data_IF_071786198914
#
_entry.id   IF_071786198914
#
_cell.length_a   1.000
_cell.length_b   1.000
_cell.length_c   1.000
_cell.angle_alpha   90.00
_cell.angle_beta   90.00
_cell.angle_gamma   90.00
#
_symmetry.space_group_name_H-M   'P 1'
#
loop_
_entity.id
_entity.type
_entity.pdbx_description
1 polymer ?
#
# COMPACT_ATOMS: atom_id res chain seq x y z
N UNK A 1 16.06 -61.07 16.88
CA UNK A 1 16.91 -60.60 18.28
C UNK A 1 17.79 -59.38 17.16
N UNK A 2 17.30 -58.06 18.54
CA UNK A 2 18.03 -57.23 18.52
C UNK A 2 18.62 -56.09 17.45
N UNK A 3 18.73 -55.12 17.65
CA UNK A 3 18.81 -53.59 18.89
C UNK A 3 17.87 -52.25 18.14
N UNK A 4 17.29 -51.56 18.71
CA UNK A 4 16.63 -50.69 18.71
C UNK A 4 17.82 -49.74 18.77
N UNK A 5 18.56 -48.66 18.14
CA UNK A 5 19.90 -47.67 18.93
C UNK A 5 19.06 -46.49 19.48
N UNK A 6 19.95 -45.99 20.24
CA UNK A 6 19.42 -45.44 21.87
C UNK A 6 19.20 -43.88 21.65
N UNK A 7 17.61 -43.49 21.96
CA UNK A 7 17.81 -42.12 22.09
C UNK A 7 18.94 -41.13 23.00
N UNK A 8 19.09 -40.45 22.08
CA UNK A 8 19.95 -39.49 23.17
C UNK A 8 19.75 -38.69 23.90
N UNK A 9 20.26 -37.97 24.75
CA UNK A 9 19.79 -37.12 26.58
C UNK A 9 18.76 -36.22 25.96
N UNK A 10 17.61 -35.93 27.05
CA UNK A 10 16.92 -34.17 27.17
C UNK A 10 17.52 -33.79 28.25
N UNK A 11 17.66 -32.37 27.25
CA UNK A 11 18.23 -31.35 28.02
C UNK A 11 16.93 -30.59 27.99
N UNK A 12 17.28 -30.45 29.55
CA UNK A 12 16.40 -29.92 30.73
C UNK A 12 16.53 -28.35 30.67
N UNK A 13 15.89 -27.13 30.03
CA UNK A 13 15.50 -25.82 30.91
C UNK A 13 17.06 -24.76 30.59
N UNK A 14 15.97 -23.48 30.45
CA UNK A 14 16.54 -22.71 31.58
C UNK A 14 15.23 -21.86 31.45
N UNK A 15 15.13 -21.14 32.41
CA UNK A 15 13.42 -20.39 32.68
C UNK A 15 13.37 -19.13 32.57
N UNK A 16 12.44 -18.51 32.29
CA UNK A 16 12.19 -16.93 32.31
C UNK A 16 12.52 -15.92 32.14
N UNK A 17 12.02 -15.45 30.39
CA UNK A 17 11.78 -14.21 30.77
C UNK A 17 10.46 -13.81 30.85
N UNK A 18 9.86 -13.35 31.72
CA UNK A 18 8.00 -13.07 31.65
C UNK A 18 8.44 -11.83 30.81
N UNK A 19 7.07 -11.44 29.58
CA UNK A 19 6.49 -10.67 29.18
C UNK A 19 6.56 -9.49 30.47
N UNK A 20 6.72 -8.12 30.41
CA UNK A 20 5.96 -7.37 31.26
C UNK A 20 4.81 -7.56 30.96
N UNK A 21 3.56 -7.40 32.06
CA UNK A 21 2.02 -7.24 31.44
C UNK A 21 2.13 -5.71 30.92
N UNK A 22 1.68 -5.64 29.74
CA UNK A 22 0.77 -3.41 29.57
C UNK A 22 -0.32 -4.07 29.97
N UNK A 23 0.12 -2.80 30.70
CA UNK A 23 -1.52 -2.49 32.23
C UNK A 23 -2.81 -2.49 31.30
N UNK A 24 -3.78 -2.81 31.58
CA UNK A 24 -5.18 -2.74 30.86
C UNK A 24 -5.91 -1.79 31.12
N UNK A 25 -5.44 -0.61 31.17
CA UNK A 25 -5.97 0.90 31.20
C UNK A 25 -6.46 1.79 30.21
N UNK A 26 -8.29 1.23 30.53
CA UNK A 26 -9.21 2.06 29.91
C UNK A 26 -9.05 2.60 28.09
N UNK A 27 -9.05 1.29 27.33
CA UNK A 27 -9.59 2.17 26.35
C UNK A 27 -11.06 1.23 25.99
N UNK A 28 -12.09 1.66 26.69
CA UNK A 28 -13.57 0.89 26.03
C UNK A 28 -13.60 1.45 24.63
N UNK A 29 -12.58 0.45 23.65
CA UNK A 29 -13.47 0.49 22.05
C UNK A 29 -14.84 -0.02 22.00
N UNK A 30 -15.82 0.80 22.06
CA UNK A 30 -17.06 0.61 21.94
C UNK A 30 -17.37 0.15 20.66
N UNK A 31 -16.83 -1.07 20.28
CA UNK A 31 -17.30 -1.72 18.51
C UNK A 31 -18.61 -2.13 18.46
N UNK A 32 -19.06 -0.81 18.05
CA UNK A 32 -20.63 -1.63 17.29
C UNK A 32 -21.01 -2.48 16.65
N UNK A 33 -21.80 -3.17 16.75
CA UNK A 33 -22.03 -4.53 15.97
C UNK A 33 -21.50 -4.47 14.27
N UNK A 34 -20.76 -5.79 13.85
CA UNK A 34 -20.21 -5.47 12.12
C UNK A 34 -21.89 -5.07 11.74
N UNK A 35 -22.00 -4.28 10.87
CA UNK A 35 -22.96 -3.45 10.19
C UNK A 35 -23.60 -4.96 8.93
N UNK A 36 -24.70 -5.67 9.66
CA UNK A 36 -25.43 -6.47 8.83
C UNK A 36 -25.49 -6.55 7.59
N UNK A 37 -25.15 -5.74 6.76
CA UNK A 37 -25.42 -5.99 5.07
C UNK A 37 -26.00 -5.39 4.53
N UNK A 38 -27.02 -4.31 5.25
CA UNK A 38 -28.02 -3.56 4.94
C UNK A 38 -27.82 -3.00 4.36
N UNK A 39 -27.86 -2.28 2.96
CA UNK A 39 -27.68 -0.69 2.31
C UNK A 39 -28.65 -0.30 2.95
N UNK A 40 -27.88 1.27 3.70
CA UNK A 40 -28.37 2.24 4.53
C UNK A 40 -28.88 2.81 3.19
N UNK A 41 -30.27 3.40 3.01
CA UNK A 41 -30.50 5.02 2.63
C UNK A 41 -29.79 5.93 3.15
N UNK A 42 -29.39 6.78 2.59
CA UNK A 42 -28.99 7.78 2.83
C UNK A 42 -27.48 8.28 2.99
N UNK A 43 -26.72 9.54 3.04
CA UNK A 43 -25.87 9.64 2.34
C UNK A 43 -25.10 9.79 3.06
N UNK A 44 -23.74 8.83 3.36
CA UNK A 44 -22.35 8.28 3.36
C UNK A 44 -21.81 8.96 4.47
N UNK A 45 -21.91 8.88 5.36
CA UNK A 45 -20.78 9.57 6.49
C UNK A 45 -19.56 9.89 5.71
N UNK A 46 -18.84 11.22 6.15
CA UNK A 46 -17.63 11.22 5.46
C UNK A 46 -16.22 10.26 5.74
N UNK A 47 -16.04 9.69 4.89
CA UNK A 47 -15.42 8.16 4.42
C UNK A 47 -13.89 8.59 5.64
N UNK A 48 -13.61 7.59 6.09
CA UNK A 48 -11.70 7.56 6.83
C UNK A 48 -10.94 7.37 5.82
N UNK A 49 -9.83 7.78 6.05
CA UNK A 49 -8.86 8.15 4.86
C UNK A 49 -7.46 8.21 5.85
N UNK A 50 -7.35 6.80 4.93
CA UNK A 50 -5.94 5.94 5.61
C UNK A 50 -4.54 6.01 4.50
N UNK A 51 -3.36 6.91 4.96
CA UNK A 51 -2.42 6.76 4.02
C UNK A 51 -1.50 5.81 4.47
N UNK A 52 -0.94 4.83 3.85
CA UNK A 52 0.08 3.67 3.54
C UNK A 52 1.07 4.19 2.81
N UNK A 53 2.11 4.70 3.73
CA UNK A 53 3.20 5.09 3.24
C UNK A 53 4.34 4.39 3.00
N UNK A 54 5.65 4.60 2.26
CA UNK A 54 7.08 3.78 2.61
C UNK A 54 8.13 3.46 1.39
N UNK A 55 8.82 3.13 0.81
CA UNK A 55 9.82 3.03 0.24
C UNK A 55 9.24 1.91 -0.95
N UNK A 56 9.62 1.82 -1.78
CA UNK A 56 9.51 0.60 -3.06
C UNK A 56 10.11 -0.64 -2.44
N UNK A 57 8.96 -1.53 -2.30
CA UNK A 57 9.12 -2.66 -1.75
C UNK A 57 9.15 -2.65 -0.23
N UNK A 58 8.79 -1.65 0.23
CA UNK A 58 8.37 -2.14 1.36
C UNK A 58 7.12 -3.29 1.76
N UNK A 59 6.58 -3.34 1.09
CA UNK A 59 5.04 -4.03 1.43
C UNK A 59 3.86 -3.21 1.45
N UNK A 60 3.56 -1.73 1.57
CA UNK A 60 2.48 -0.88 1.44
C UNK A 60 1.61 -1.36 1.09
N UNK A 61 1.54 -1.76 -0.28
CA UNK A 61 0.32 -2.66 -1.55
C UNK A 61 -0.14 -3.45 -0.49
N UNK A 62 0.94 -4.67 -0.64
CA UNK A 62 0.38 -5.80 0.52
C UNK A 62 -0.39 -5.44 1.69
N UNK A 63 -0.19 -4.51 2.51
CA UNK A 63 -0.61 -4.07 3.60
C UNK A 63 -1.80 -3.49 3.49
N UNK A 64 -1.82 -2.37 2.51
CA UNK A 64 -3.31 -1.45 1.85
C UNK A 64 -3.96 -2.69 1.72
N UNK A 65 -4.15 -3.52 0.88
CA UNK A 65 -4.67 -4.70 0.82
C UNK A 65 -5.57 -5.73 1.40
N UNK A 66 -4.78 -5.95 1.92
CA UNK A 66 -5.00 -6.94 3.66
C UNK A 66 -5.82 -6.12 4.23
N UNK A 67 -5.62 -5.07 4.85
CA UNK A 67 -6.69 -4.66 5.40
C UNK A 67 -8.04 -4.05 4.79
N UNK A 68 -8.16 -3.45 3.32
CA UNK A 68 -8.96 -3.90 3.09
C UNK A 68 -10.31 -5.37 2.97
N UNK A 69 -9.29 -5.64 2.71
CA UNK A 69 -9.90 -7.69 2.82
C UNK A 69 -10.91 -7.47 4.01
N UNK A 70 -9.74 -6.84 4.86
CA UNK A 70 -10.60 -6.90 6.66
C UNK A 70 -12.27 -6.41 6.47
N UNK A 71 -11.79 -5.38 5.73
CA UNK A 71 -13.66 -4.29 5.74
C UNK A 71 -14.37 -5.26 5.32
N UNK A 72 -13.94 -5.82 3.81
CA UNK A 72 -14.79 -6.09 2.68
C UNK A 72 -14.80 -5.18 1.45
N UNK A 73 -14.78 -5.05 0.09
CA UNK A 73 -14.96 -4.81 -1.13
C UNK A 73 -15.93 -3.42 -0.83
N UNK A 74 -17.37 -4.24 -0.42
CA UNK A 74 -18.45 -3.21 0.03
C UNK A 74 -18.09 -2.14 0.68
N UNK A 75 -16.65 -1.95 1.70
CA UNK A 75 -16.48 -1.08 2.71
C UNK A 75 -15.15 -0.23 2.17
N UNK A 76 -14.58 -0.67 1.68
CA UNK A 76 -12.85 -0.09 1.73
C UNK A 76 -12.94 -0.27 0.47
N UNK A 77 -11.70 0.70 -0.15
CA UNK A 77 -11.16 1.01 -1.48
C UNK A 77 -9.74 1.17 -1.30
N UNK A 78 -9.12 1.13 -1.93
CA UNK A 78 -7.37 1.53 -2.22
C UNK A 78 -7.08 2.29 -3.43
N UNK A 79 -6.85 3.20 -3.32
CA UNK A 79 -5.88 4.11 -4.52
C UNK A 79 -4.83 4.07 -4.14
N UNK A 80 -3.87 3.57 -5.63
CA UNK A 80 -2.51 3.81 -5.46
C UNK A 80 -1.83 5.27 -6.45
N UNK A 81 -1.11 4.99 -5.38
CA UNK A 81 -0.22 6.56 -6.19
C UNK A 81 0.03 6.62 -7.54
N UNK A 82 0.78 5.63 -7.27
CA UNK A 82 0.85 4.89 -9.02
C UNK A 82 -0.05 5.17 -10.17
N UNK A 83 -0.85 5.41 -9.83
CA UNK A 83 -2.36 5.45 -11.06
C UNK A 83 -2.14 7.04 -11.50
N UNK A 84 -1.55 7.82 -10.49
CA UNK A 84 -1.33 9.24 -10.75
C UNK A 84 0.28 9.99 -11.23
N UNK A 85 0.53 8.35 -11.91
CA UNK A 85 1.89 8.99 -12.46
C UNK A 85 0.88 10.11 -13.81
N UNK A 86 2.08 11.26 -14.38
CA UNK A 86 1.58 12.11 -15.12
C UNK A 86 2.03 11.14 -16.80
N UNK A 87 1.17 11.39 -17.86
CA UNK A 87 1.30 10.73 -18.98
C UNK A 87 2.60 11.38 -19.18
N UNK A 88 3.56 9.94 -19.97
CA UNK A 88 4.57 10.44 -20.92
C UNK A 88 5.23 9.35 -21.54
N UNK A 89 4.07 9.55 -22.85
CA UNK A 89 4.06 9.19 -23.99
C UNK A 89 4.56 10.07 -24.87
N UNK A 90 4.68 11.52 -24.85
CA UNK A 90 5.20 12.56 -25.34
C UNK A 90 7.24 12.44 -25.61
N UNK A 91 7.24 11.46 -24.26
CA UNK A 91 8.79 11.66 -23.84
C UNK A 91 9.46 10.54 -25.12
N UNK A 92 9.02 10.33 -26.05
CA UNK A 92 9.27 9.47 -26.94
C UNK A 92 10.14 8.43 -27.21
N UNK A 93 10.11 7.57 -25.83
CA UNK A 93 10.85 6.26 -25.41
C UNK A 93 11.23 6.31 -24.23
N UNK A 94 10.34 5.20 -23.74
CA UNK A 94 10.31 3.99 -22.59
C UNK A 94 10.67 4.82 -21.66
N UNK A 95 9.24 4.90 -20.43
CA UNK A 95 9.53 5.09 -19.14
C UNK A 95 10.58 5.05 -17.97
N UNK A 96 11.16 4.09 -18.81
CA UNK A 96 12.53 4.32 -18.25
C UNK A 96 13.66 5.39 -18.30
N UNK A 97 13.09 6.24 -18.89
CA UNK A 97 14.11 7.11 -18.60
C UNK A 97 12.82 8.45 -17.47
N UNK A 98 11.58 8.07 -16.80
CA UNK A 98 11.33 9.07 -16.23
C UNK A 98 11.67 8.19 -14.56
N UNK A 99 12.55 9.35 -13.88
CA UNK A 99 12.25 9.32 -12.00
C UNK A 99 10.78 9.28 -11.58
N UNK A 100 10.28 7.94 -11.22
CA UNK A 100 8.92 7.95 -10.73
C UNK A 100 9.28 8.00 -9.07
N UNK A 101 10.21 8.37 -8.56
CA UNK A 101 10.61 8.66 -7.12
C UNK A 101 10.63 10.31 -7.21
N UNK A 102 10.28 10.86 -8.57
CA UNK A 102 10.68 12.59 -8.27
C UNK A 102 9.27 13.09 -7.95
N UNK A 103 8.39 13.93 -7.12
CA UNK A 103 7.69 14.21 -6.80
C UNK A 103 6.76 14.63 -7.93
N UNK A 104 7.68 15.31 -8.68
CA UNK A 104 6.86 15.86 -10.57
C UNK A 104 6.22 14.58 -11.56
N UNK A 105 6.28 13.45 -11.40
CA UNK A 105 6.11 12.75 -11.89
C UNK A 105 4.97 12.10 -11.54
N UNK A 106 4.08 13.14 -10.11
CA UNK A 106 3.13 12.39 -9.85
C UNK A 106 2.20 13.83 -10.01
N UNK A 107 1.12 13.28 -10.49
CA UNK A 107 -0.16 14.49 -10.14
C UNK A 107 -0.68 14.10 -9.37
N UNK A 108 -0.03 15.42 -8.15
CA UNK A 108 -0.96 14.98 -6.74
C UNK A 108 -2.07 16.31 -6.86
N UNK A 109 -2.32 17.02 -7.56
CA UNK A 109 -3.22 17.77 -8.15
C UNK A 109 -4.70 17.21 -8.29
N UNK A 110 -4.22 16.16 -9.36
CA UNK A 110 -5.31 15.38 -9.58
C UNK A 110 -5.93 14.61 -8.67
N UNK A 111 -4.87 13.47 -7.93
CA UNK A 111 -5.07 13.13 -7.14
C UNK A 111 -5.95 13.46 -5.78
N UNK A 112 -5.34 15.27 -5.25
CA UNK A 112 -6.17 15.37 -4.59
C UNK A 112 -7.82 15.86 -4.94
N UNK A 113 -7.93 16.23 -5.61
CA UNK A 113 -8.95 16.15 -6.50
C UNK A 113 -10.52 14.92 -6.41
N UNK A 114 -9.55 13.99 -6.94
CA UNK A 114 -10.40 12.71 -6.49
C UNK A 114 -10.58 12.35 -5.13
N UNK A 115 -9.44 12.03 -4.32
CA UNK A 115 -9.81 12.02 -2.68
C UNK A 115 -10.48 13.16 -1.86
N UNK A 116 -11.33 14.23 -2.69
CA UNK A 116 -11.82 15.11 -2.41
C UNK A 116 -13.29 15.26 -2.48
N UNK A 117 -13.68 14.36 -3.65
CA UNK A 117 -14.61 13.67 -4.44
C UNK A 117 -15.11 12.95 -3.85
N UNK A 118 -14.23 11.51 -3.27
CA UNK A 118 -14.77 10.62 -2.91
C UNK A 118 -15.04 11.01 -1.37
N UNK A 119 -14.42 12.22 -0.89
CA UNK A 119 -14.90 12.45 0.91
C UNK A 119 -16.21 13.11 1.01
N UNK A 120 -16.56 14.04 -0.11
CA UNK A 120 -17.98 14.37 -0.78
C UNK A 120 -19.28 13.61 -1.22
N UNK A 121 -18.66 12.09 -1.33
CA UNK A 121 -19.86 10.79 -1.12
C UNK A 121 -19.98 11.14 -3.04
N UNK A 122 -18.99 11.23 -3.69
CA UNK A 122 -18.82 11.36 -5.33
C UNK A 122 -17.64 10.17 -5.69
N UNK A 123 -18.40 9.63 -7.09
CA UNK A 123 -16.94 8.79 -7.76
C UNK A 123 -16.18 9.73 -8.01
N UNK A 124 -15.39 8.95 -8.37
CA UNK A 124 -14.38 9.26 -9.65
C UNK A 124 -14.23 8.47 -10.60
N UNK A 125 -12.90 8.81 -11.93
CA UNK A 125 -12.89 7.84 -13.10
C UNK A 125 -11.60 6.71 -12.22
N UNK A 126 -11.54 5.54 -12.67
CA UNK A 126 -10.62 4.62 -12.71
C UNK A 126 -9.58 5.04 -13.24
N UNK A 127 -8.48 5.51 -12.63
CA UNK A 127 -7.01 5.36 -13.75
C UNK A 127 -6.03 4.33 -13.39
N UNK A 128 -5.26 4.08 -14.71
CA UNK A 128 -4.53 3.03 -14.98
C UNK A 128 -3.19 3.53 -15.10
N UNK A 129 -2.07 3.59 -14.55
CA UNK A 129 -0.77 3.60 -15.07
C UNK A 129 -0.03 2.93 -16.44
N UNK A 130 -0.22 2.74 -17.02
CA UNK A 130 0.72 1.62 -18.01
C UNK A 130 2.52 2.41 -17.82
N UNK A 131 3.49 1.63 -17.37
CA UNK A 131 4.45 1.75 -17.27
C UNK A 131 5.20 1.42 -18.48
N UNK A 132 4.83 0.31 -19.30
CA UNK A 132 5.40 0.10 -20.73
C UNK A 132 5.41 1.31 -21.49
N UNK A 133 3.94 1.71 -21.67
CA UNK A 133 3.89 2.61 -22.68
C UNK A 133 4.05 4.32 -22.22
N UNK A 134 3.79 4.57 -20.89
CA UNK A 134 4.19 5.84 -20.55
C UNK A 134 2.69 6.29 -19.98
N UNK A 135 1.76 6.03 -20.61
CA UNK A 135 0.21 6.46 -20.84
C UNK A 135 -0.44 6.06 -19.49
N UNK A 136 -1.42 7.11 -19.01
CA UNK A 136 -2.14 7.34 -18.09
C UNK A 136 -3.94 6.91 -18.91
N UNK A 137 -4.40 5.66 -18.81
CA UNK A 137 -5.65 6.00 -19.06
C UNK A 137 -6.87 6.07 -18.06
N UNK A 138 -7.71 6.07 -18.54
CA UNK A 138 -9.20 5.97 -18.14
C UNK A 138 -10.27 5.28 -18.63
N UNK A 139 -9.87 3.61 -18.00
CA UNK A 139 -10.76 2.29 -18.81
C UNK A 139 -12.52 2.69 -19.09
N UNK A 140 -12.60 3.68 -18.52
CA UNK A 140 -14.13 3.89 -18.85
C UNK A 140 -14.90 3.61 -17.29
N UNK A 141 -14.74 3.06 -16.40
CA UNK A 141 -15.06 2.35 -15.17
C UNK A 141 -15.12 3.73 -13.90
N UNK A 142 -16.31 3.07 -13.00
CA UNK A 142 -15.66 4.57 -11.85
C UNK A 142 -15.46 3.54 -10.55
N UNK A 143 -15.14 4.94 -9.57
CA UNK A 143 -14.36 3.81 -8.05
C UNK A 143 -15.71 4.87 -7.30
N UNK A 144 -16.44 3.96 -6.98
CA UNK A 144 -17.33 4.62 -6.20
C UNK A 144 -16.94 5.07 -4.50
N UNK A 145 -17.66 6.04 -4.04
CA UNK A 145 -17.23 6.07 -2.37
C UNK A 145 -17.47 5.10 -1.40
N UNK A 146 -16.24 4.69 -0.86
CA UNK A 146 -16.77 3.92 0.30
C UNK A 146 -16.47 4.56 1.88
N UNK A 147 -16.63 3.34 2.92
CA UNK A 147 -16.86 3.73 4.28
C UNK A 147 -14.92 4.22 4.56
N UNK A 148 -14.29 3.44 4.16
CA UNK A 148 -12.83 3.37 4.33
C UNK A 148 -12.57 3.80 2.84
N UNK A 149 -11.19 4.51 3.07
CA UNK A 149 -10.16 4.51 1.49
C UNK A 149 -8.87 4.38 2.09
N UNK A 150 -7.82 4.10 1.55
CA UNK A 150 -6.72 3.56 1.75
C UNK A 150 -5.98 4.23 0.47
N UNK A 151 -5.18 5.04 1.23
CA UNK A 151 -4.16 5.71 -0.42
C UNK A 151 -3.24 5.09 0.12
N UNK A 152 -2.09 4.67 -1.24
CA UNK A 152 -0.79 4.13 -0.64
C UNK A 152 0.24 4.49 -1.73
N UNK A 153 1.16 4.87 -1.53
CA UNK A 153 2.64 5.49 -1.84
C UNK A 153 3.97 5.50 -1.22
N UNK A 154 4.60 5.71 -2.52
CA UNK A 154 5.90 6.62 -2.00
C UNK A 154 6.31 8.00 -1.46
N UNK A 155 5.62 9.10 -1.45
CA UNK A 155 5.14 10.25 -1.84
C UNK A 155 4.11 10.82 -1.03
N UNK A 156 2.58 10.11 -0.88
CA UNK A 156 1.61 10.43 0.00
C UNK A 156 1.66 11.32 1.25
N UNK A 157 2.98 10.93 1.97
CA UNK A 157 3.00 11.48 3.43
C UNK A 157 4.04 12.96 3.21
N UNK A 158 4.64 12.86 2.13
CA UNK A 158 5.63 14.00 1.70
C UNK A 158 4.83 15.14 1.19
N UNK A 159 4.11 14.61 0.34
CA UNK A 159 3.42 16.12 -0.33
C UNK A 159 2.04 16.65 0.33
N UNK A 160 2.16 17.60 1.33
CA UNK A 160 1.36 18.35 2.31
C UNK A 160 -0.28 18.57 1.87
N UNK A 161 -0.47 18.37 0.60
CA UNK A 161 -2.20 18.34 0.05
C UNK A 161 -2.89 17.25 0.09
N UNK A 162 -2.17 16.03 0.07
CA UNK A 162 -2.39 15.07 0.32
C UNK A 162 -2.53 14.61 1.37
N UNK A 163 -1.65 14.45 2.48
CA UNK A 163 -1.28 14.52 3.79
C UNK A 163 -2.42 14.69 5.08
N UNK A 164 -2.79 16.12 4.57
CA UNK A 164 -3.88 17.37 5.71
C UNK A 164 -5.26 16.71 5.27
N UNK A 165 -5.34 15.67 3.88
CA UNK A 165 -6.73 14.77 3.61
C UNK A 165 -6.79 13.26 4.91
N UNK A 166 -5.60 13.14 5.31
CA UNK A 166 -5.80 11.85 6.28
C UNK A 166 -5.72 11.99 7.48
N UNK A 167 -6.87 10.75 7.80
CA UNK A 167 -7.19 11.00 9.00
C UNK A 167 -6.18 10.20 10.13
N UNK A 168 -5.95 8.97 9.43
CA UNK A 168 -4.34 8.01 9.62
C UNK A 168 -3.28 8.02 8.84
N UNK A 169 -2.52 8.29 9.05
CA UNK A 169 -1.17 8.25 8.66
C UNK A 169 0.24 7.28 9.03
N UNK A 170 0.34 6.00 7.89
CA UNK A 170 1.23 4.87 8.70
C UNK A 170 2.02 5.24 7.74
N UNK A 171 3.11 4.70 8.06
CA UNK A 171 4.46 4.08 7.79
C UNK A 171 5.23 2.75 7.72
N UNK A 172 5.45 2.47 6.56
CA UNK A 172 6.04 0.93 6.78
C UNK A 172 7.31 0.88 6.45
N UNK A 173 8.34 1.24 7.24
CA UNK A 173 9.66 0.72 7.29
C UNK A 173 10.56 -0.38 7.68
N UNK A 174 11.32 -0.46 6.47
CA UNK A 174 11.83 -1.60 6.12
C UNK A 174 13.31 -1.44 5.44
N UNK A 175 14.16 -2.35 5.85
CA UNK A 175 15.14 -2.05 5.93
C UNK A 175 15.75 -1.97 3.73
N UNK A 176 17.16 -1.24 4.14
CA UNK A 176 17.04 -1.05 2.38
C UNK A 176 17.63 -2.28 1.81
N UNK A 177 18.00 -3.24 2.34
CA UNK A 177 18.66 -4.36 1.93
C UNK A 177 17.65 -5.79 0.95
N UNK A 178 16.58 -5.25 2.46
CA UNK A 178 14.99 -6.31 2.17
C UNK A 178 14.31 -5.64 1.32
N UNK A 179 14.57 -4.53 1.02
CA UNK A 179 13.11 -3.75 -0.41
C UNK A 179 14.02 -3.92 -1.56
N UNK A 180 15.69 -4.37 -1.40
CA UNK A 180 16.20 -4.19 -2.58
C UNK A 180 15.88 -5.96 -3.21
N UNK A 181 16.20 -6.95 -2.00
CA UNK A 181 16.15 -8.39 -2.59
C UNK A 181 14.47 -8.56 -2.60
N UNK A 182 13.72 -8.12 -2.03
CA UNK A 182 12.60 -8.32 -2.76
C UNK A 182 11.83 -7.41 -4.24
N UNK A 183 12.27 -6.57 -5.00
CA UNK A 183 12.53 -6.00 -5.55
C UNK A 183 12.68 -6.45 -6.93
N UNK A 184 14.63 -6.98 -6.32
CA UNK A 184 15.14 -7.62 -7.22
C UNK A 184 14.76 -9.19 -7.97
N UNK A 185 13.88 -9.64 -7.11
CA UNK A 185 12.88 -10.89 -7.09
C UNK A 185 12.08 -10.97 -8.13
N UNK A 186 11.22 -9.86 -7.48
CA UNK A 186 10.01 -9.25 -8.33
C UNK A 186 10.17 -8.37 -10.25
N UNK A 187 11.30 -7.82 -9.64
CA UNK A 187 11.65 -7.41 -11.21
C UNK A 187 12.51 -8.38 -12.37
N UNK A 188 13.18 -9.43 -11.85
CA UNK A 188 13.60 -10.56 -12.78
C UNK A 188 12.16 -11.67 -13.26
N UNK A 189 11.32 -11.81 -12.10
CA UNK A 189 10.50 -12.89 -12.72
C UNK A 189 9.03 -12.04 -13.27
N UNK A 190 9.43 -10.76 -13.18
CA UNK A 190 7.81 -10.54 -13.35
C UNK A 190 7.89 -9.87 -14.57
N UNK A 191 9.16 -9.15 -14.36
CA UNK A 191 9.45 -8.31 -15.79
C UNK A 191 10.35 -8.47 -16.70
N UNK A 192 10.88 -9.91 -16.52
CA UNK A 192 12.29 -10.11 -17.10
C UNK A 192 13.69 -9.39 -17.14
N UNK A 193 13.74 -8.69 -16.23
CA UNK A 193 14.67 -7.47 -16.28
C UNK A 193 16.23 -8.40 -16.09
N UNK A 194 17.44 -7.92 -16.56
CA UNK A 194 18.70 -8.04 -16.30
C UNK A 194 19.56 -7.90 -15.46
N UNK A 195 19.62 -8.77 -14.06
CA UNK A 195 20.55 -8.41 -12.72
C UNK A 195 21.30 -6.98 -12.68
N UNK A 196 22.31 -6.78 -13.97
CA UNK A 196 23.04 -5.65 -14.16
C UNK A 196 22.29 -4.56 -13.88
N UNK A 197 21.26 -4.48 -15.16
CA UNK A 197 20.51 -3.29 -15.21
C UNK A 197 19.70 -3.23 -13.70
N UNK A 198 18.90 -3.60 -13.08
CA UNK A 198 18.33 -3.78 -11.79
C UNK A 198 19.37 -3.12 -10.64
N UNK A 199 20.90 -3.71 -10.60
CA UNK A 199 21.97 -3.27 -10.09
C UNK A 199 22.36 -2.01 -10.20
N UNK A 200 22.51 -1.59 -11.43
CA UNK A 200 23.15 -0.33 -11.77
C UNK A 200 21.93 0.43 -11.66
N UNK A 201 20.85 0.56 -11.67
CA UNK A 201 19.55 1.36 -11.46
C UNK A 201 19.57 1.88 -9.66
N UNK A 202 20.28 0.62 -9.28
CA UNK A 202 20.17 1.05 -7.44
C UNK A 202 21.59 1.46 -7.17
N UNK A 203 22.37 1.18 -8.09
CA UNK A 203 23.80 2.10 -7.14
C UNK A 203 23.83 3.54 -8.16
N UNK A 204 23.53 3.90 -9.00
CA UNK A 204 23.44 5.08 -9.82
C UNK A 204 22.57 5.77 -9.39
N UNK A 205 21.76 5.52 -8.20
CA UNK A 205 20.59 6.75 -7.86
C UNK A 205 20.76 7.38 -7.02
#
# INVERSE_FOLDING_TARGET
MLAEAPRGPQQERAPGRAALPLDPGDASVVCSPPDTGQPREGPLPRPLLVGVAGGTSAGKSTFAIRIAEKFGAAKAIVIAESSYYRDSSSLGGAASAVNFDHPDSIDFGLMERHLRLLIDGREIPRLVYHRDTGVREEPGDTIAPRRVVIVEGILILAEPKIRDLLDYKIFIDADSDLRFIRRLGRDLTEKGMDFEEICRGYLEK
#
